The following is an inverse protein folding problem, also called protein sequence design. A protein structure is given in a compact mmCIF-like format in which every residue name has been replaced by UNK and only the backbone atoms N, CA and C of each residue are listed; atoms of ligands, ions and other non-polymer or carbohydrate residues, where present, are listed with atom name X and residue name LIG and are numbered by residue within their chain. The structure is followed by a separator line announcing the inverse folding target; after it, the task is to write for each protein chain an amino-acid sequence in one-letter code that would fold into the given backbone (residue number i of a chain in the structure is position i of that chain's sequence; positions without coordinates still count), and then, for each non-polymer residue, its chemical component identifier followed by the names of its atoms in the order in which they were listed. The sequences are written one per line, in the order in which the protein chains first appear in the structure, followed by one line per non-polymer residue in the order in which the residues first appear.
data_IF_032518187842
#
_entry.id   IF_032518187842
#
_cell.length_a   1.000
_cell.length_b   1.000
_cell.length_c   1.000
_cell.angle_alpha   90.00
_cell.angle_beta   90.00
_cell.angle_gamma   90.00
#
_symmetry.space_group_name_H-M   'P 1'
#
loop_
_entity.id
_entity.type
_entity.pdbx_description
1 polymer ?
#
# COMPACT_ATOMS: atom_id res chain seq x y z
N UNK A 1 -10.54 3.31 21.99
CA UNK A 1 -11.55 4.44 22.60
C UNK A 1 -11.22 5.82 22.12
N UNK A 2 -12.66 6.53 22.17
CA UNK A 2 -12.29 8.25 21.89
C UNK A 2 -11.19 8.50 23.16
N UNK A 3 -11.53 8.15 24.11
CA UNK A 3 -10.25 8.61 25.48
C UNK A 3 -8.94 8.56 24.85
N UNK A 4 -8.60 6.85 24.06
CA UNK A 4 -7.07 7.14 23.84
C UNK A 4 -6.86 7.83 22.53
N UNK A 5 -7.34 8.72 22.16
CA UNK A 5 -6.99 9.73 21.60
C UNK A 5 -7.05 11.76 22.16
N UNK A 6 -8.02 11.87 22.97
CA UNK A 6 -8.22 12.55 23.72
C UNK A 6 -7.55 13.27 24.77
N UNK A 7 -6.68 11.86 25.30
CA UNK A 7 -5.52 12.22 26.59
C UNK A 7 -3.98 12.43 25.99
N UNK A 8 -3.87 11.51 24.96
CA UNK A 8 -2.52 12.14 24.38
C UNK A 8 -2.32 13.79 24.07
N UNK A 9 -3.96 13.71 22.82
CA UNK A 9 -4.29 15.55 22.95
C UNK A 9 -3.74 16.50 24.07
N UNK A 10 -4.33 16.61 25.23
CA UNK A 10 -4.51 17.11 26.48
C UNK A 10 -3.21 17.56 26.66
N UNK A 11 -2.30 15.95 26.57
CA UNK A 11 -1.34 16.28 27.33
C UNK A 11 0.05 16.78 26.44
N UNK A 12 -0.24 16.82 25.69
CA UNK A 12 0.82 17.30 24.28
C UNK A 12 0.51 19.08 24.00
N UNK A 13 -1.04 19.27 24.81
CA UNK A 13 -1.29 20.75 24.17
C UNK A 13 -0.59 21.62 25.79
N UNK A 14 -0.71 20.77 26.73
CA UNK A 14 -0.30 20.89 28.08
C UNK A 14 1.42 21.85 28.05
N UNK A 15 1.79 20.14 27.70
CA UNK A 15 3.39 20.25 27.43
C UNK A 15 3.85 21.23 26.22
N UNK A 16 3.73 22.12 25.53
CA UNK A 16 3.87 22.69 24.38
C UNK A 16 3.67 24.16 24.86
N UNK A 17 4.02 24.46 25.62
CA UNK A 17 3.94 25.87 26.41
C UNK A 17 2.82 26.84 25.47
N UNK A 18 2.35 26.66 24.67
CA UNK A 18 1.79 27.64 23.89
C UNK A 18 0.03 28.05 24.69
N UNK A 19 -0.43 27.32 25.07
CA UNK A 19 -1.76 27.38 25.86
C UNK A 19 -1.50 27.82 27.15
N UNK A 20 -0.74 28.64 27.85
CA UNK A 20 -0.61 29.26 28.93
C UNK A 20 0.49 29.04 29.99
N UNK A 21 1.02 29.69 30.99
CA UNK A 21 2.23 29.27 31.52
C UNK A 21 2.30 27.85 32.50
N UNK A 22 1.47 27.86 32.24
CA UNK A 22 1.49 26.50 33.26
C UNK A 22 0.55 24.91 32.45
N UNK A 23 0.01 25.86 31.00
CA UNK A 23 -0.96 24.72 30.31
C UNK A 23 -2.81 24.99 30.58
N UNK A 24 -2.87 25.74 31.30
CA UNK A 24 -4.27 26.14 31.94
C UNK A 24 -5.13 26.39 31.35
N UNK A 25 -5.00 26.78 29.41
CA UNK A 25 -5.74 26.89 28.12
C UNK A 25 -5.51 25.91 27.90
N UNK A 26 -4.69 24.38 27.50
CA UNK A 26 -4.98 23.29 27.03
C UNK A 26 -6.47 22.65 26.59
N UNK A 27 -7.41 22.84 27.38
CA UNK A 27 -8.51 22.49 26.61
C UNK A 27 -8.96 23.20 25.77
N UNK A 28 -8.64 24.29 24.91
CA UNK A 28 -8.63 25.39 24.07
C UNK A 28 -8.36 24.60 22.65
N UNK A 29 -7.83 24.33 22.45
CA UNK A 29 -7.00 23.24 21.12
C UNK A 29 -7.90 21.89 21.04
N UNK A 30 -8.14 21.30 21.86
CA UNK A 30 -8.60 20.29 22.12
C UNK A 30 -10.39 20.18 21.77
N UNK A 31 -10.83 21.26 22.52
CA UNK A 31 -12.33 21.39 22.50
C UNK A 31 -12.66 22.12 21.08
N UNK A 32 -11.69 22.81 20.12
CA UNK A 32 -11.78 23.08 19.00
C UNK A 32 -11.61 22.39 17.76
N UNK A 33 -10.58 21.79 18.38
CA UNK A 33 -10.37 20.21 17.32
C UNK A 33 -11.59 19.09 17.56
N UNK A 34 -11.94 19.13 18.59
CA UNK A 34 -13.23 18.28 18.84
C UNK A 34 -14.37 18.70 18.21
N UNK A 35 -15.01 19.88 18.11
CA UNK A 35 -16.14 20.70 17.76
C UNK A 35 -15.76 20.50 16.03
N UNK A 36 -15.02 20.74 15.69
CA UNK A 36 -14.91 20.79 14.02
C UNK A 36 -14.67 19.79 13.67
N UNK A 37 -14.47 18.48 14.24
CA UNK A 37 -14.64 16.78 14.10
C UNK A 37 -15.85 16.61 14.05
N UNK A 38 -16.48 16.97 14.90
CA UNK A 38 -17.84 16.48 14.99
C UNK A 38 -18.86 17.11 14.15
N UNK A 39 -18.58 18.27 13.28
CA UNK A 39 -18.93 19.75 12.48
C UNK A 39 -19.18 19.41 11.26
N UNK A 40 -17.62 18.46 11.23
CA UNK A 40 -17.30 18.05 10.15
C UNK A 40 -17.73 16.74 9.44
N UNK A 41 -17.76 15.87 10.19
CA UNK A 41 -19.16 14.47 9.84
C UNK A 41 -20.56 14.65 9.70
N UNK A 42 -20.74 15.65 10.57
CA UNK A 42 -22.29 16.63 10.47
C UNK A 42 -22.54 16.97 8.85
N UNK A 43 -21.58 17.56 8.80
CA UNK A 43 -21.74 18.15 7.21
C UNK A 43 -21.40 17.57 6.19
N UNK A 44 -21.13 16.30 6.55
CA UNK A 44 -19.79 15.68 5.04
C UNK A 44 -21.66 14.62 5.23
N UNK A 45 -22.74 14.17 5.89
CA UNK A 45 -23.53 13.85 6.10
C UNK A 45 -24.80 14.55 5.22
N UNK A 46 -24.93 15.90 5.65
CA UNK A 46 -25.46 16.61 4.68
C UNK A 46 -25.26 16.73 3.32
N UNK A 47 -24.10 16.60 3.08
CA UNK A 47 -23.28 17.16 1.70
C UNK A 47 -23.70 15.57 0.96
N UNK A 48 -23.84 14.12 1.69
CA UNK A 48 -23.84 13.16 1.53
C UNK A 48 -25.35 13.03 0.58
N UNK A 49 -25.99 13.66 1.61
CA UNK A 49 -27.57 13.58 1.46
C UNK A 49 -28.11 14.31 0.58
N UNK A 50 -27.43 15.38 0.54
CA UNK A 50 -27.45 16.83 -0.31
C UNK A 50 -27.26 16.40 -1.99
N UNK A 51 -26.51 15.25 -2.02
CA UNK A 51 -25.58 15.19 -3.24
C UNK A 51 -26.82 13.67 -3.74
N UNK A 52 -27.35 13.34 -2.77
CA UNK A 52 -28.16 12.15 -2.93
C UNK A 52 -27.75 10.80 -3.25
N UNK A 53 -26.79 10.69 -2.95
CA UNK A 53 -25.67 9.43 -2.95
C UNK A 53 -26.51 8.56 -1.76
N UNK A 54 -27.53 8.68 -1.66
CA UNK A 54 -28.03 7.86 -0.83
C UNK A 54 -28.46 6.01 -0.97
N UNK A 55 -27.97 5.92 -2.10
CA UNK A 55 -27.97 4.16 -2.67
C UNK A 55 -26.29 4.09 -3.17
N UNK A 56 -25.95 2.97 -2.27
CA UNK A 56 -25.23 2.30 -2.39
C UNK A 56 -24.95 1.93 -3.83
N UNK A 57 -26.00 1.65 -4.70
CA UNK A 57 -26.11 0.91 -6.22
C UNK A 57 -25.86 2.18 -7.22
N UNK A 58 -26.17 3.32 -6.92
CA UNK A 58 -25.20 4.52 -7.49
C UNK A 58 -23.92 4.54 -7.70
N UNK A 59 -22.99 4.33 -6.54
CA UNK A 59 -21.82 4.68 -6.69
C UNK A 59 -21.29 2.95 -7.26
N UNK A 60 -21.81 2.28 -7.35
CA UNK A 60 -21.07 0.88 -7.91
C UNK A 60 -21.74 0.86 -9.26
N UNK A 61 -22.84 1.77 -9.72
CA UNK A 61 -22.84 1.81 -11.50
C UNK A 61 -21.89 2.76 -11.74
N UNK A 62 -21.08 4.11 -11.37
CA UNK A 62 -20.28 4.92 -11.72
C UNK A 62 -19.17 4.38 -11.57
N UNK A 63 -18.90 3.02 -10.18
CA UNK A 63 -17.59 2.62 -10.63
C UNK A 63 -17.55 1.65 -11.85
N UNK A 64 -18.08 0.64 -12.08
CA UNK A 64 -18.92 0.09 -13.52
C UNK A 64 -18.24 0.88 -14.63
N UNK A 65 -19.04 2.18 -14.52
CA UNK A 65 -19.04 2.62 -16.07
C UNK A 65 -17.89 3.44 -16.32
N UNK A 66 -17.01 3.74 -15.18
CA UNK A 66 -15.95 4.04 -15.54
C UNK A 66 -14.72 3.28 -15.75
N UNK A 67 -14.87 1.93 -15.05
CA UNK A 67 -14.50 0.66 -15.27
C UNK A 67 -14.17 0.23 -17.16
N UNK A 68 -15.39 0.29 -17.36
CA UNK A 68 -16.32 -0.37 -17.89
C UNK A 68 -15.12 0.93 -19.66
N UNK A 69 -15.36 2.06 -19.78
CA UNK A 69 -14.33 3.14 -20.54
C UNK A 69 -13.12 2.92 -20.24
N UNK A 70 -12.65 2.49 -18.84
CA UNK A 70 -10.93 2.43 -19.11
C UNK A 70 -10.49 0.76 -19.46
N UNK A 71 -11.29 -0.17 -19.57
CA UNK A 71 -11.18 -1.41 -20.67
C UNK A 71 -11.26 -1.02 -21.63
N UNK A 72 -12.18 -0.40 -22.02
CA UNK A 72 -12.22 0.37 -24.00
C UNK A 72 -11.43 0.97 -24.18
N UNK A 73 -10.22 1.64 -23.44
CA UNK A 73 -9.61 2.78 -23.88
C UNK A 73 -8.25 2.07 -23.74
N UNK A 74 -7.98 0.72 -23.13
CA UNK A 74 -6.92 -0.51 -23.16
C UNK A 74 -6.46 -0.69 -24.48
N UNK A 75 -7.94 -1.36 -24.84
CA UNK A 75 -8.10 -2.71 -25.92
C UNK A 75 -7.49 -1.61 -27.35
N UNK A 76 -8.21 -0.28 -27.52
CA UNK A 76 -7.87 0.62 -28.69
C UNK A 76 -6.48 1.43 -28.65
N UNK A 77 -5.79 1.25 -27.57
CA UNK A 77 -4.48 1.43 -27.48
C UNK A 77 -3.10 0.28 -27.85
N UNK A 78 -3.81 -0.81 -27.86
CA UNK A 78 -3.16 -2.10 -27.97
C UNK A 78 -3.24 -2.45 -29.57
N UNK A 79 -4.52 -2.22 -30.15
CA UNK A 79 -4.51 -2.25 -31.40
C UNK A 79 -4.37 -1.80 -32.12
N UNK A 80 -3.69 -0.61 -31.99
CA UNK A 80 -2.96 0.69 -33.11
C UNK A 80 -1.66 0.24 -32.83
N UNK A 81 -0.63 -0.08 -32.27
CA UNK A 81 0.49 -0.28 -31.82
C UNK A 81 1.27 -1.50 -32.84
N UNK A 82 0.44 -2.62 -32.83
CA UNK A 82 0.81 -4.16 -33.72
C UNK A 82 1.18 -3.44 -35.26
N UNK A 83 0.69 -2.73 -36.21
CA UNK A 83 1.22 -2.18 -37.82
C UNK A 83 2.57 -2.60 -38.19
N UNK A 84 3.77 -2.62 -36.97
CA UNK A 84 4.67 -1.99 -37.41
C UNK A 84 6.44 -2.85 -36.62
N UNK A 85 6.36 -3.84 -36.63
CA UNK A 85 7.78 -4.50 -36.49
C UNK A 85 7.72 -5.91 -36.84
N UNK A 86 8.90 -6.13 -37.84
CA UNK A 86 8.95 -7.73 -38.58
C UNK A 86 10.45 -7.68 -37.91
N UNK A 87 10.77 -9.18 -37.83
CA UNK A 87 11.98 -10.15 -37.45
C UNK A 87 12.51 -9.42 -36.65
N UNK A 88 13.24 -10.61 -36.00
CA UNK A 88 14.66 -11.33 -35.28
C UNK A 88 14.40 -12.90 -35.47
N UNK A 89 15.59 -13.81 -35.76
CA UNK A 89 15.51 -15.10 -36.04
C UNK A 89 15.86 -15.73 -34.62
N UNK A 90 15.14 -17.61 -34.84
CA UNK A 90 15.06 -18.18 -33.64
C UNK A 90 16.44 -18.51 -33.07
N UNK A 91 16.75 -19.35 -31.70
CA UNK A 91 17.58 -20.12 -31.61
C UNK A 91 16.66 -21.34 -30.60
N UNK A 92 16.62 -22.85 -30.54
CA UNK A 92 15.79 -23.55 -30.02
C UNK A 92 16.68 -23.35 -28.56
N UNK A 93 15.78 -24.23 -27.79
CA UNK A 93 16.51 -24.81 -26.45
C UNK A 93 16.87 -25.67 -26.13
N UNK A 94 18.09 -26.29 -25.45
CA UNK A 94 18.21 -28.04 -24.66
C UNK A 94 18.02 -28.19 -23.64
N UNK A 95 17.74 -29.52 -23.68
CA UNK A 95 17.40 -29.78 -22.16
C UNK A 95 18.35 -30.59 -21.48
N UNK A 96 19.18 -30.15 -20.25
CA UNK A 96 19.74 -31.10 -19.59
C UNK A 96 20.36 -29.71 -18.41
N UNK A 97 19.62 -30.10 -17.09
CA UNK A 97 20.37 -30.65 -15.77
C UNK A 97 19.96 -30.59 -15.37
N UNK A 98 19.99 -31.99 -14.34
CA UNK A 98 19.15 -32.27 -12.64
C UNK A 98 20.56 -31.65 -11.70
N UNK A 99 19.66 -31.30 -10.77
CA UNK A 99 20.57 -30.48 -10.10
C UNK A 99 19.45 -29.97 -8.46
N UNK A 100 19.78 -30.97 -7.41
CA UNK A 100 19.42 -31.26 -6.32
C UNK A 100 19.13 -29.82 -5.41
N UNK A 101 18.16 -29.02 -5.58
CA UNK A 101 17.89 -27.77 -4.61
C UNK A 101 16.87 -27.99 -3.62
N UNK A 102 16.88 -28.00 -3.04
CA UNK A 102 15.79 -28.20 -1.67
C UNK A 102 15.86 -26.89 -1.35
N UNK A 103 14.44 -26.49 -1.86
CA UNK A 103 14.15 -25.11 -1.26
C UNK A 103 13.54 -24.13 -2.28
N UNK A 104 12.57 -23.25 -2.24
CA UNK A 104 12.03 -22.21 -2.96
C UNK A 104 10.50 -22.69 -3.89
N UNK A 105 10.87 -23.52 -4.39
CA UNK A 105 9.99 -23.89 -5.70
C UNK A 105 8.13 -24.05 -5.08
N UNK A 106 8.58 -24.56 -3.81
CA UNK A 106 7.38 -25.01 -3.47
C UNK A 106 6.51 -23.72 -2.94
N UNK A 107 7.01 -22.78 -2.79
CA UNK A 107 6.55 -21.46 -2.24
C UNK A 107 5.77 -20.23 -3.94
N UNK A 108 6.68 -20.72 -5.20
CA UNK A 108 6.33 -20.32 -6.52
C UNK A 108 5.00 -21.16 -6.94
N UNK A 109 5.21 -22.49 -6.63
CA UNK A 109 3.93 -23.03 -6.83
C UNK A 109 2.59 -23.07 -6.10
N UNK A 110 2.76 -22.73 -4.50
CA UNK A 110 1.79 -22.74 -3.67
C UNK A 110 0.95 -21.31 -4.45
N UNK A 111 1.59 -20.07 -4.75
CA UNK A 111 1.45 -19.35 -5.45
C UNK A 111 0.47 -19.10 -6.59
N UNK A 112 0.84 -19.84 -7.58
CA UNK A 112 0.36 -20.58 -8.93
C UNK A 112 -0.47 -21.57 -8.38
N UNK A 113 -0.61 -22.60 -8.18
CA UNK A 113 -1.68 -23.11 -7.12
C UNK A 113 -3.00 -22.99 -6.64
N UNK A 114 -2.87 -21.64 -6.29
CA UNK A 114 -4.39 -20.49 -5.97
C UNK A 114 -5.28 -20.48 -6.95
N UNK A 115 -4.98 -20.10 -8.42
CA UNK A 115 -5.91 -20.15 -8.78
C UNK A 115 -5.87 -21.10 -10.33
N UNK A 116 -5.11 -21.88 -10.37
CA UNK A 116 -5.65 -23.06 -11.06
C UNK A 116 -6.56 -24.50 -11.21
N UNK A 117 -8.17 -24.28 -11.80
CA UNK A 117 -8.81 -24.94 -11.77
C UNK A 117 -8.26 -26.11 -12.94
N UNK A 118 -8.12 -27.10 -12.43
CA UNK A 118 -7.57 -28.49 -13.21
C UNK A 118 -8.73 -28.98 -13.84
N UNK A 119 -8.82 -28.66 -15.06
CA UNK A 119 -9.68 -29.91 -15.86
C UNK A 119 -9.05 -30.28 -16.65
N UNK A 120 -8.41 -31.66 -16.68
CA UNK A 120 -8.01 -32.34 -17.32
C UNK A 120 -9.01 -33.14 -18.37
N UNK A 121 -9.51 -33.12 -19.56
CA UNK A 121 -10.36 -33.75 -20.59
C UNK A 121 -9.28 -33.80 -21.91
N UNK A 122 -8.82 -35.23 -21.53
CA UNK A 122 -8.30 -35.95 -23.26
C UNK A 122 -9.11 -35.97 -24.23
N UNK A 123 -8.41 -35.49 -25.32
CA UNK A 123 -9.46 -35.53 -26.57
C UNK A 123 -8.31 -35.33 -27.60
N UNK A 124 -8.18 -36.73 -28.10
CA UNK A 124 -7.58 -36.81 -29.19
C UNK A 124 -7.80 -36.26 -30.76
N UNK A 125 -7.50 -35.41 -31.60
CA UNK A 125 -8.28 -35.43 -33.03
C UNK A 125 -7.00 -34.61 -34.08
N UNK A 126 -7.06 -34.71 -35.24
CA UNK A 126 -6.03 -34.55 -36.18
C UNK A 126 -6.38 -33.13 -36.91
N UNK A 127 -4.98 -32.48 -37.48
CA UNK A 127 -5.85 -31.72 -37.95
C UNK A 127 -5.73 -29.87 -37.20
N UNK A 128 -4.46 -29.36 -37.06
CA UNK A 128 -4.11 -27.73 -36.79
C UNK A 128 -2.95 -27.46 -36.04
N UNK A 129 -2.19 -28.10 -37.07
CA UNK A 129 -0.01 -27.72 -36.54
C UNK A 129 -0.37 -25.78 -36.79
N UNK A 130 -0.56 -25.19 -37.79
CA UNK A 130 -0.61 -23.76 -38.08
C UNK A 130 -1.54 -22.81 -36.84
N UNK A 131 -2.40 -23.01 -36.65
CA UNK A 131 -3.53 -22.57 -35.89
C UNK A 131 -2.95 -22.67 -34.28
N UNK A 132 -2.39 -23.57 -33.64
CA UNK A 132 -2.25 -24.23 -32.45
C UNK A 132 -0.54 -23.69 -31.95
N UNK A 133 0.27 -22.87 -32.94
CA UNK A 133 1.57 -22.47 -32.45
C UNK A 133 1.24 -20.94 -32.17
N UNK A 134 -0.03 -20.18 -32.85
CA UNK A 134 0.05 -18.73 -31.88
C UNK A 134 -0.98 -18.73 -31.04
N UNK A 135 -1.71 -19.86 -30.98
CA UNK A 135 -2.46 -19.86 -29.67
C UNK A 135 -1.23 -20.34 -28.88
N UNK A 136 -0.42 -20.94 -28.44
CA UNK A 136 0.97 -21.09 -27.49
C UNK A 136 1.76 -20.02 -27.06
N UNK A 137 1.88 -19.57 -28.79
CA UNK A 137 2.82 -17.98 -28.34
C UNK A 137 2.25 -16.99 -27.62
N UNK A 138 0.74 -17.01 -27.96
CA UNK A 138 0.00 -15.63 -27.12
C UNK A 138 -0.18 -15.86 -25.77
N UNK A 139 -0.39 -17.31 -25.70
CA UNK A 139 -0.60 -17.24 -24.19
C UNK A 139 0.38 -17.38 -23.32
N UNK A 140 1.55 -17.80 -24.09
CA UNK A 140 2.84 -17.38 -23.18
C UNK A 140 3.11 -16.17 -22.61
N UNK A 141 3.21 -15.28 -23.84
CA UNK A 141 3.47 -14.04 -23.66
C UNK A 141 2.20 -13.28 -22.37
N UNK A 142 0.98 -13.97 -22.46
CA UNK A 142 0.12 -13.78 -21.61
C UNK A 142 0.24 -13.92 -20.03
N UNK A 143 0.73 -15.33 -20.17
CA UNK A 143 1.04 -15.89 -18.72
C UNK A 143 2.24 -15.11 -17.92
N UNK A 144 3.21 -14.61 -19.02
CA UNK A 144 4.49 -13.85 -18.57
C UNK A 144 3.82 -12.54 -18.22
N UNK A 145 3.34 -11.44 -18.59
CA UNK A 145 2.70 -10.22 -18.73
C UNK A 145 2.01 -10.35 -17.63
N UNK A 146 1.50 -11.23 -17.03
CA UNK A 146 0.77 -11.65 -15.92
C UNK A 146 1.27 -11.73 -14.76
N UNK A 147 2.58 -12.47 -14.91
CA UNK A 147 3.50 -12.82 -13.88
C UNK A 147 4.43 -11.37 -13.51
N UNK A 148 4.66 -10.85 -14.55
CA UNK A 148 5.31 -9.23 -14.14
C UNK A 148 4.20 -8.06 -13.71
N UNK A 149 3.01 -8.17 -14.03
CA UNK A 149 2.04 -7.33 -13.44
C UNK A 149 2.06 -7.75 -11.92
N UNK A 150 1.58 -8.95 -11.60
CA UNK A 150 1.81 -9.70 -10.15
C UNK A 150 2.86 -8.53 -9.12
N UNK A 151 4.51 -8.73 -10.16
CA UNK A 151 5.31 -8.93 -9.34
C UNK A 151 5.29 -7.38 -9.22
N UNK A 152 5.55 -6.49 -9.97
CA UNK A 152 5.08 -5.04 -9.84
C UNK A 152 3.88 -4.49 -9.04
N UNK A 153 3.24 -5.43 -9.31
CA UNK A 153 1.65 -4.93 -7.84
C UNK A 153 2.64 -5.02 -6.79
N UNK A 154 3.33 -6.56 -5.95
CA UNK A 154 4.00 -6.44 -5.08
C UNK A 154 5.07 -5.20 -4.65
N UNK A 155 5.69 -5.30 -5.66
CA UNK A 155 6.81 -3.98 -5.85
C UNK A 155 6.20 -2.99 -5.31
N UNK A 156 4.98 -2.13 -5.79
CA UNK A 156 4.35 -0.88 -5.70
C UNK A 156 3.32 -0.85 -4.50
N UNK A 157 3.10 -1.91 -4.01
CA UNK A 157 2.75 -2.17 -2.44
C UNK A 157 3.35 -2.30 -1.01
N UNK A 158 4.77 -3.05 -1.32
CA UNK A 158 5.76 -2.83 -0.43
C UNK A 158 6.16 -1.89 -0.45
N UNK A 159 6.60 -1.39 -1.14
CA UNK A 159 7.14 0.61 -1.37
C UNK A 159 6.04 1.59 -0.79
N UNK A 160 4.70 1.58 -1.17
CA UNK A 160 3.81 2.02 -0.55
C UNK A 160 3.89 1.91 0.71
N UNK A 161 3.97 0.98 1.36
CA UNK A 161 3.70 0.41 2.73
C UNK A 161 4.79 1.11 3.72
N UNK A 162 6.22 1.29 3.17
CA UNK A 162 7.48 1.70 3.95
C UNK A 162 7.65 2.69 3.87
N UNK A 163 6.38 3.70 3.28
CA UNK A 163 6.40 5.30 3.24
C UNK A 163 5.41 5.96 4.86
N UNK A 164 4.42 5.09 5.28
CA UNK A 164 3.98 5.08 6.78
C UNK A 164 5.25 5.03 7.67
N UNK A 165 5.82 3.17 7.51
CA UNK A 165 6.61 2.63 8.37
C UNK A 165 8.52 3.48 8.85
N UNK A 166 8.78 4.31 7.49
CA UNK A 166 9.61 5.50 7.63
C UNK A 166 9.30 6.86 8.27
N UNK A 167 7.74 7.30 7.97
CA UNK A 167 7.16 8.32 8.89
C UNK A 167 7.20 7.62 10.55
N UNK A 168 6.77 6.77 10.59
CA UNK A 168 7.23 6.23 12.31
C UNK A 168 8.01 6.88 12.66
N UNK A 169 9.31 6.19 12.03
CA UNK A 169 10.24 6.16 12.81
C UNK A 169 11.09 7.44 13.11
N UNK A 170 10.77 8.31 11.22
CA UNK A 170 11.29 9.66 11.78
C UNK A 170 10.76 10.86 12.64
N UNK A 171 9.23 9.99 12.95
CA UNK A 171 8.33 10.82 13.54
C UNK A 171 8.60 10.44 15.43
N UNK A 172 9.30 9.33 14.90
CA UNK A 172 9.52 8.72 16.96
C UNK A 172 11.17 9.42 17.23
N UNK A 173 12.06 9.68 16.18
CA UNK A 173 13.21 10.27 16.31
C UNK A 173 13.10 11.91 16.43
N UNK A 174 12.16 12.32 16.00
CA UNK A 174 12.16 13.84 15.99
C UNK A 174 11.35 14.11 17.43
N UNK A 175 10.36 13.43 17.71
CA UNK A 175 9.78 13.59 19.16
C UNK A 175 10.82 13.58 20.17
N UNK A 176 11.82 12.93 20.68
CA UNK A 176 12.46 12.79 21.53
C UNK A 176 12.73 13.52 22.40
N UNK A 177 12.58 13.87 23.61
CA UNK A 177 12.15 14.79 24.49
C UNK A 177 10.94 15.45 24.21
N UNK A 178 9.97 15.22 23.75
CA UNK A 178 8.53 16.22 23.98
C UNK A 178 7.82 15.42 24.22
N UNK A 179 7.50 14.24 25.34
CA UNK A 179 6.92 13.84 26.17
C UNK A 179 7.82 12.86 27.18
N UNK A 180 7.36 12.46 28.45
CA UNK A 180 8.11 11.53 29.03
C UNK A 180 8.53 10.00 28.15
N UNK A 181 7.54 10.06 27.65
CA UNK A 181 7.44 8.56 26.84
C UNK A 181 7.92 8.70 25.47
N UNK A 182 8.28 9.77 25.01
CA UNK A 182 9.19 10.04 23.77
C UNK A 182 10.63 10.09 24.17
N UNK A 183 11.34 8.76 23.96
CA UNK A 183 12.66 8.54 24.56
C UNK A 183 13.41 8.07 23.14
N UNK A 184 14.86 8.32 23.74
CA UNK A 184 15.48 7.14 22.49
C UNK A 184 15.09 6.02 22.37
N UNK A 185 15.26 5.71 23.82
CA UNK A 185 15.10 3.79 23.41
C UNK A 185 13.89 3.68 22.94
N UNK A 186 12.93 4.25 23.37
CA UNK A 186 11.39 3.81 22.72
C UNK A 186 11.91 3.78 20.96
N UNK A 187 12.20 4.90 20.35
CA UNK A 187 12.47 5.53 19.37
C UNK A 187 13.60 4.24 18.92
N UNK A 188 14.45 3.86 18.91
CA UNK A 188 15.35 3.07 19.01
C UNK A 188 14.79 1.82 18.71
N UNK A 189 14.07 1.48 19.40
CA UNK A 189 13.87 0.01 19.57
C UNK A 189 12.80 0.16 18.74
N UNK A 190 12.12 0.87 18.36
CA UNK A 190 10.59 1.15 17.04
C UNK A 190 11.46 0.69 15.94
N UNK A 191 12.96 1.54 15.85
CA UNK A 191 13.62 1.94 14.43
C UNK A 191 14.35 0.14 13.99
N UNK A 192 14.65 -0.49 15.43
CA UNK A 192 15.42 -1.59 15.48
C UNK A 192 14.27 -2.95 14.80
N UNK A 193 13.05 -2.72 15.40
CA UNK A 193 12.16 -3.74 15.18
C UNK A 193 11.26 -3.66 13.66
N UNK A 194 11.23 -2.30 13.15
CA UNK A 194 10.84 -1.79 11.80
C UNK A 194 12.28 -2.40 10.42
N UNK A 195 13.56 -1.94 11.07
CA UNK A 195 14.65 -2.55 10.37
C UNK A 195 14.50 -4.21 10.08
N UNK A 196 14.31 -5.17 11.43
CA UNK A 196 13.87 -6.44 10.88
C UNK A 196 12.93 -6.77 10.13
N UNK A 197 11.83 -6.31 9.92
CA UNK A 197 11.24 -6.74 9.51
C UNK A 197 10.91 -6.23 7.78
N UNK A 198 11.73 -5.49 7.70
CA UNK A 198 12.23 -4.65 6.45
C UNK A 198 13.27 -5.78 5.54
N UNK A 199 13.93 -6.67 6.48
CA UNK A 199 15.30 -8.05 5.86
C UNK A 199 13.72 -9.00 5.24
N UNK A 200 12.80 -8.97 5.48
CA UNK A 200 12.00 -10.65 4.76
C UNK A 200 11.42 -10.10 3.74
N UNK A 201 10.85 -8.54 3.78
CA UNK A 201 10.08 -7.89 2.75
C UNK A 201 11.14 -7.25 1.72
N UNK A 202 12.04 -7.14 1.74
CA UNK A 202 13.06 -6.80 0.65
C UNK A 202 13.30 -8.25 0.04
N UNK A 203 13.70 -9.49 0.48
CA UNK A 203 13.47 -10.87 0.18
C UNK A 203 11.92 -10.66 -0.43
N UNK A 204 11.18 -10.34 0.04
CA UNK A 204 9.97 -10.68 -1.04
C UNK A 204 9.90 -10.50 -2.30
N UNK A 205 10.77 -9.02 -2.24
CA UNK A 205 10.44 -8.16 -3.84
C UNK A 205 11.62 -9.06 -4.61
N UNK A 206 12.94 -9.40 -3.64
CA UNK A 206 14.01 -9.97 -4.53
C UNK A 206 14.29 -11.45 -4.98
N UNK A 207 13.22 -12.13 -4.50
CA UNK A 207 13.30 -13.23 -4.75
C UNK A 207 12.33 -13.93 -6.17
N UNK A 208 10.88 -12.97 -6.04
CA UNK A 208 10.05 -13.18 -7.54
C UNK A 208 10.75 -12.14 -8.79
N UNK A 209 11.56 -11.41 -8.39
CA UNK A 209 12.66 -10.58 -9.55
C UNK A 209 13.82 -11.77 -9.89
N UNK A 210 14.28 -12.24 -9.19
CA UNK A 210 15.32 -13.57 -9.52
C UNK A 210 14.47 -14.66 -10.19
N UNK A 211 13.56 -14.94 -10.03
CA UNK A 211 12.46 -16.03 -10.72
C UNK A 211 12.23 -15.38 -12.00
N UNK A 212 11.76 -14.41 -12.27
CA UNK A 212 11.43 -13.96 -13.53
C UNK A 212 12.75 -13.93 -14.36
N UNK A 213 14.18 -14.09 -14.04
CA UNK A 213 15.17 -14.28 -14.59
C UNK A 213 16.12 -13.18 -14.40
N UNK A 214 15.89 -12.66 -13.84
CA UNK A 214 17.37 -11.29 -13.25
C UNK A 214 18.35 -12.01 -12.73
N UNK A 215 19.40 -11.21 -12.98
CA UNK A 215 20.61 -12.25 -11.67
C UNK A 215 20.15 -11.41 -10.21
N UNK A 216 21.15 -12.35 -9.59
CA UNK A 216 21.18 -12.32 -8.02
C UNK A 216 21.28 -11.02 -7.46
N UNK A 217 22.66 -10.50 -8.03
CA UNK A 217 22.84 -8.87 -7.41
C UNK A 217 21.55 -8.28 -8.06
N UNK A 218 21.21 -8.12 -9.21
CA UNK A 218 20.39 -7.02 -9.64
C UNK A 218 18.76 -7.23 -8.65
N UNK A 219 18.51 -8.59 -8.25
CA UNK A 219 17.27 -8.58 -8.06
C UNK A 219 17.54 -8.00 -6.48
N UNK A 220 18.54 -8.63 -5.82
CA UNK A 220 19.01 -7.94 -4.50
C UNK A 220 18.88 -6.75 -4.78
N UNK A 221 19.54 -5.58 -5.26
CA UNK A 221 19.43 -4.22 -5.57
C UNK A 221 18.67 -3.88 -5.43
N UNK A 222 17.37 -4.47 -5.93
CA UNK A 222 15.69 -3.96 -6.78
C UNK A 222 14.62 -3.93 -5.28
N UNK A 223 14.88 -5.22 -4.46
CA UNK A 223 14.94 -5.10 -3.16
C UNK A 223 14.82 -4.40 -2.35
N UNK A 224 16.39 -3.57 -1.97
CA UNK A 224 16.98 -2.81 -1.38
C UNK A 224 16.17 -1.35 -1.76
N UNK A 225 15.97 -1.18 -2.86
CA UNK A 225 15.48 0.12 -3.49
C UNK A 225 14.24 0.13 -3.22
N UNK A 226 13.31 -0.61 -3.35
CA UNK A 226 12.02 -0.88 -2.53
C UNK A 226 11.58 -0.26 -1.39
N UNK A 227 12.72 -0.53 -0.22
CA UNK A 227 13.02 0.00 0.72
C UNK A 227 13.60 1.26 1.26
N UNK A 228 14.13 2.09 0.08
CA UNK A 228 14.79 3.10 0.10
C UNK A 228 14.08 4.37 0.62
N UNK A 229 12.68 4.08 0.30
CA UNK A 229 11.84 5.13 0.75
C UNK A 229 11.69 5.55 2.07
N UNK A 230 11.85 4.55 2.78
CA UNK A 230 12.44 4.41 4.61
C UNK A 230 12.89 5.66 4.95
N UNK A 231 14.20 5.81 4.59
CA UNK A 231 15.21 7.07 4.83
C UNK A 231 14.71 8.59 4.65
N UNK A 232 14.15 8.38 3.47
CA UNK A 232 13.52 9.70 3.24
C UNK A 232 12.53 9.91 3.54
N UNK A 233 11.00 9.54 3.85
CA UNK A 233 10.31 10.05 4.58
C UNK A 233 10.78 9.63 6.24
N UNK A 234 11.45 9.09 6.63
CA UNK A 234 12.20 8.87 7.91
C UNK A 234 12.71 10.64 8.38
N UNK A 235 13.10 10.80 7.32
CA UNK A 235 13.68 12.41 7.72
C UNK A 235 12.97 13.55 7.26
N UNK A 236 12.03 13.09 6.45
CA UNK A 236 10.56 14.00 6.47
C UNK A 236 9.70 14.03 7.51
N UNK A 237 9.41 12.72 8.17
CA UNK A 237 9.01 12.47 9.49
C UNK A 237 9.38 13.42 10.57
N UNK A 238 10.66 12.98 10.87
CA UNK A 238 11.18 13.97 12.07
C UNK A 238 11.55 15.31 11.77
N UNK A 239 11.33 16.01 10.59
CA UNK A 239 11.25 17.44 9.98
C UNK A 239 9.48 17.65 10.69
N UNK A 240 8.77 17.31 10.03
CA UNK A 240 7.41 16.89 10.24
C UNK A 240 6.87 17.20 11.24
N UNK A 241 7.57 16.39 12.78
CA UNK A 241 7.09 16.27 14.02
C UNK A 241 7.28 17.16 13.94
N UNK A 242 8.40 18.34 14.03
CA UNK A 242 8.24 19.70 15.01
C UNK A 242 7.75 20.72 14.53
N UNK A 243 7.23 20.42 13.32
CA UNK A 243 6.01 21.22 12.69
C UNK A 243 4.59 20.79 12.96
N UNK A 244 4.35 19.50 13.36
CA UNK A 244 3.50 19.19 13.74
C UNK A 244 2.60 18.95 14.85
N UNK A 245 3.75 18.95 15.89
CA UNK A 245 3.51 19.15 17.46
C UNK A 245 2.80 20.39 17.39
N UNK A 246 2.38 21.38 17.19
CA UNK A 246 1.45 22.37 16.54
C UNK A 246 0.38 21.57 16.13
N UNK A 247 -0.06 21.52 15.68
CA UNK A 247 -0.43 20.63 14.85
C UNK A 247 -1.93 19.49 15.48
N UNK A 248 -0.83 18.78 16.12
CA UNK A 248 -1.14 17.25 16.90
C UNK A 248 -2.65 17.42 17.74
N UNK A 249 -2.23 18.00 18.60
CA UNK A 249 -3.49 18.68 19.47
C UNK A 249 -4.63 18.91 18.66
N UNK A 250 -4.70 19.63 17.91
CA UNK A 250 -6.25 19.95 17.07
C UNK A 250 -5.90 18.41 16.33
N UNK A 251 -5.15 17.89 15.59
CA UNK A 251 -5.83 16.81 14.97
C UNK A 251 -6.76 15.43 15.85
N UNK A 252 -5.44 15.12 16.73
CA UNK A 252 -5.95 14.13 17.56
C UNK A 252 -7.63 14.36 18.22
N UNK A 253 -7.81 15.58 18.72
CA UNK A 253 -9.23 16.29 19.26
C UNK A 253 -9.75 16.19 18.02
N UNK A 254 -9.91 16.72 16.33
CA UNK A 254 -10.71 16.45 15.55
C UNK A 254 -11.22 14.92 15.48
N UNK A 255 -10.14 13.98 15.37
CA UNK A 255 -10.50 12.53 15.68
C UNK A 255 -11.25 12.18 16.69
N UNK A 256 -11.36 12.76 17.37
CA UNK A 256 -12.09 12.16 18.71
C UNK A 256 -13.44 12.75 18.72
N UNK A 257 -13.37 14.10 18.03
CA UNK A 257 -14.74 14.40 18.38
C UNK A 257 -15.96 14.11 17.05
N UNK A 258 -14.65 13.48 15.85
CA UNK A 258 -15.54 12.68 14.93
C UNK A 258 -16.09 11.65 14.89
N UNK A 259 -15.30 10.68 15.72
CA UNK A 259 -15.55 9.41 15.89
C UNK A 259 -16.85 9.59 17.27
N UNK A 260 -16.77 10.26 18.02
CA UNK A 260 -17.86 10.70 19.08
C UNK A 260 -19.56 10.74 18.20
N UNK A 261 -19.26 12.01 17.13
CA UNK A 261 -19.82 12.22 16.52
C UNK A 261 -20.79 11.06 15.47
N UNK A 262 -19.89 10.09 15.01
CA UNK A 262 -20.54 8.93 14.57
C UNK A 262 -20.93 7.80 15.08
N UNK A 263 -20.78 7.38 16.65
CA UNK A 263 -21.04 6.46 17.23
C UNK A 263 -22.26 7.45 18.21
N UNK A 264 -22.51 8.80 18.12
CA UNK A 264 -23.34 9.37 18.95
C UNK A 264 -24.94 8.96 17.58
N UNK A 265 -24.68 9.17 16.43
CA UNK A 265 -25.30 9.49 15.11
C UNK A 265 -26.17 7.97 15.07
N UNK A 266 -25.04 7.13 15.28
CA UNK A 266 -25.55 5.85 15.04
C UNK A 266 -26.66 4.96 16.42
N UNK A 267 -26.11 6.16 17.44
CA UNK A 267 -27.08 5.98 18.67
C UNK A 267 -28.73 6.52 18.84
N UNK A 268 -28.30 7.81 18.49
CA UNK A 268 -29.86 8.50 19.13
C UNK A 268 -30.47 8.33 17.96
N UNK A 269 -31.71 8.04 17.91
CA UNK A 269 -32.89 7.67 16.74
C UNK A 269 -33.32 9.44 16.37
#
# INVERSE_FOLDING_TARGET
SFWSLLAPAIELAESSNMYGSKGEFAFIPVAVGFLLGAIFVYGTDKVISFLGINSPTMMIALTHANKDKADIAIDDQVSSLEHGRSSYAGVPPNPQDNSLAIGMESFADCLNAQHGNVSRKRRKGSVKEQATYTNTSQSQIDAQLSQWKRIMLLVVAITVHNIPEGLAVGVSFGAIGTTESATFEAARNLAIGIGIQNFPEGLAVSLPLHAAGFSLGKSFWYGQLSGMVEPIFGVLGAVAVSVASIILPYALSFAAGAMIYIVADDILP
#
